data_IF_287972610118
#
_entry.id   IF_287972610118
#
_cell.length_a   1.000
_cell.length_b   1.000
_cell.length_c   1.000
_cell.angle_alpha   90.00
_cell.angle_beta   90.00
_cell.angle_gamma   90.00
#
_symmetry.space_group_name_H-M   'P 1'
#
loop_
_entity.id
_entity.type
_entity.pdbx_description
1 polymer ?
#
# COMPACT_ATOMS: atom_id res chain seq x y z
N UNK A 1 4.76 -7.94 -31.83
CA UNK A 1 4.30 -6.54 -32.49
C UNK A 1 4.26 -5.58 -30.82
N UNK A 2 5.05 -4.48 -31.38
CA UNK A 2 4.79 -3.22 -30.54
C UNK A 2 3.18 -3.08 -30.69
N UNK A 3 2.80 -2.95 -29.73
CA UNK A 3 1.38 -2.42 -29.87
C UNK A 3 1.31 -0.82 -29.50
N UNK A 4 0.98 0.08 -30.51
CA UNK A 4 1.23 1.59 -30.02
C UNK A 4 0.53 1.76 -29.03
N UNK A 5 1.76 2.39 -28.15
CA UNK A 5 1.12 3.23 -27.04
C UNK A 5 0.69 4.25 -27.15
N UNK A 6 -0.79 4.59 -26.68
CA UNK A 6 -1.75 5.49 -27.07
C UNK A 6 -0.86 7.09 -26.93
N UNK A 7 -1.69 7.73 -27.71
CA UNK A 7 -1.03 9.17 -27.74
C UNK A 7 -1.03 10.03 -26.00
N UNK A 8 -1.95 9.67 -25.43
CA UNK A 8 -2.34 10.09 -23.87
C UNK A 8 -1.20 9.23 -23.06
N UNK A 9 -1.50 7.72 -23.20
CA UNK A 9 0.16 7.41 -22.45
C UNK A 9 1.49 8.18 -22.34
N UNK A 10 1.83 7.92 -23.99
CA UNK A 10 2.81 8.60 -24.24
C UNK A 10 2.88 10.04 -23.67
N UNK A 11 1.96 10.63 -23.89
CA UNK A 11 2.43 12.26 -23.31
C UNK A 11 2.38 12.22 -21.91
N UNK A 12 1.51 11.53 -20.79
CA UNK A 12 2.27 11.21 -19.41
C UNK A 12 3.56 10.98 -19.43
N UNK A 13 4.30 9.40 -20.33
CA UNK A 13 5.25 9.11 -20.13
C UNK A 13 6.25 10.36 -20.16
N UNK A 14 6.40 10.96 -21.19
CA UNK A 14 6.78 12.34 -21.71
C UNK A 14 7.41 13.27 -20.39
N UNK A 15 6.03 13.57 -19.87
CA UNK A 15 6.01 14.38 -18.88
C UNK A 15 6.69 14.13 -17.36
N UNK A 16 6.56 12.75 -17.26
CA UNK A 16 7.16 12.10 -16.25
C UNK A 16 8.89 12.30 -16.50
N UNK A 17 9.26 11.88 -17.11
CA UNK A 17 10.87 11.71 -17.82
C UNK A 17 11.15 13.53 -18.16
N UNK A 18 10.21 14.38 -18.45
CA UNK A 18 10.71 16.14 -18.08
C UNK A 18 11.38 15.94 -16.39
N UNK A 19 10.92 15.13 -15.69
CA UNK A 19 10.59 15.29 -14.22
C UNK A 19 11.61 14.53 -13.74
N UNK A 20 12.32 13.69 -14.26
CA UNK A 20 13.51 13.11 -14.12
C UNK A 20 14.76 13.80 -13.73
N UNK A 21 15.06 12.57 -12.58
CA UNK A 21 16.44 13.40 -11.57
C UNK A 21 17.88 12.19 -11.81
N UNK A 22 18.86 12.78 -12.03
CA UNK A 22 19.37 11.60 -12.29
C UNK A 22 20.13 11.08 -11.41
N UNK A 23 20.22 11.81 -10.07
CA UNK A 23 20.70 11.14 -8.79
C UNK A 23 19.81 9.96 -8.67
N UNK A 24 18.55 10.62 -8.68
CA UNK A 24 17.35 9.75 -8.28
C UNK A 24 16.99 8.52 -8.92
N UNK A 25 17.68 8.16 -9.98
CA UNK A 25 17.70 7.35 -10.92
C UNK A 25 18.55 6.13 -10.80
N UNK A 26 19.45 6.73 -9.67
CA UNK A 26 20.90 5.62 -9.23
C UNK A 26 20.83 5.13 -8.02
N UNK A 27 20.08 6.08 -7.22
CA UNK A 27 19.47 5.80 -5.64
C UNK A 27 18.13 4.97 -5.56
N UNK A 28 17.20 5.11 -6.26
CA UNK A 28 16.03 4.48 -5.90
C UNK A 28 15.58 2.94 -6.39
N UNK A 29 16.63 2.66 -7.40
CA UNK A 29 17.25 0.98 -6.87
C UNK A 29 17.26 0.26 -6.05
N UNK A 30 18.24 1.10 -5.03
CA UNK A 30 18.69 0.68 -3.57
C UNK A 30 17.26 0.66 -2.93
N UNK A 31 17.18 1.66 -2.87
CA UNK A 31 16.32 2.42 -1.73
C UNK A 31 14.85 1.25 -1.89
N UNK A 32 14.60 1.16 -3.28
CA UNK A 32 13.16 0.15 -3.53
C UNK A 32 13.74 -1.71 -3.51
N UNK A 33 14.55 -1.87 -3.00
CA UNK A 33 15.77 -3.27 -3.58
C UNK A 33 15.18 -3.79 -4.24
N UNK A 34 15.82 -3.89 -5.67
CA UNK A 34 15.51 -3.93 -6.50
C UNK A 34 16.41 -4.92 -7.10
N UNK A 35 17.58 -5.68 -6.11
CA UNK A 35 18.79 -6.36 -6.12
C UNK A 35 18.33 -7.63 -6.60
N UNK A 36 18.72 -8.84 -7.32
CA UNK A 36 18.30 -10.38 -7.25
C UNK A 36 17.86 -10.80 -5.51
N UNK A 37 16.97 -11.67 -5.36
CA UNK A 37 16.36 -11.98 -4.38
C UNK A 37 16.03 -10.96 -3.33
N UNK A 38 15.41 -9.70 -3.85
CA UNK A 38 14.78 -8.66 -3.32
C UNK A 38 13.60 -8.24 -3.48
N UNK A 39 12.64 -8.02 -3.01
CA UNK A 39 11.23 -7.58 -3.30
C UNK A 39 10.59 -6.95 -4.41
N UNK A 40 11.76 -6.41 -4.56
CA UNK A 40 11.44 -4.95 -5.87
C UNK A 40 12.13 -5.79 -7.30
N UNK A 41 12.73 -7.03 -7.76
CA UNK A 41 13.36 -7.63 -7.83
C UNK A 41 13.26 -6.91 -9.61
N UNK A 42 13.85 -6.63 -10.48
CA UNK A 42 13.69 -6.37 -11.64
C UNK A 42 12.59 -5.15 -11.95
N UNK A 43 12.07 -4.26 -10.85
CA UNK A 43 12.20 -3.00 -10.95
C UNK A 43 12.88 -1.48 -11.89
N UNK A 44 12.13 -0.95 -12.44
CA UNK A 44 12.97 0.08 -12.95
C UNK A 44 12.26 1.45 -12.59
N UNK A 45 13.02 2.72 -12.85
CA UNK A 45 12.68 3.85 -12.44
C UNK A 45 13.10 5.08 -13.37
N UNK A 46 12.19 5.88 -13.24
CA UNK A 46 12.75 7.44 -14.24
C UNK A 46 13.65 8.42 -13.16
N UNK A 47 13.01 8.22 -12.07
CA UNK A 47 14.07 8.91 -11.13
C UNK A 47 13.00 10.06 -11.27
N UNK A 48 12.12 10.06 -10.75
CA UNK A 48 10.43 11.22 -10.51
C UNK A 48 10.15 11.06 -9.14
N UNK A 49 9.99 12.58 -8.17
CA UNK A 49 10.33 12.26 -6.93
C UNK A 49 8.03 11.93 -6.68
N UNK A 50 7.79 11.53 -5.76
CA UNK A 50 6.42 10.96 -5.26
C UNK A 50 5.67 12.88 -5.50
N UNK A 51 6.15 13.57 -5.15
CA UNK A 51 5.80 15.16 -5.40
C UNK A 51 5.23 15.62 -6.47
N UNK A 52 6.46 15.13 -7.42
CA UNK A 52 6.10 15.34 -8.59
C UNK A 52 4.75 14.57 -9.18
N UNK A 53 4.84 13.55 -9.39
CA UNK A 53 4.02 12.27 -10.18
C UNK A 53 2.53 12.73 -9.44
N UNK A 54 2.40 13.00 -8.05
CA UNK A 54 0.88 13.66 -7.65
C UNK A 54 0.84 14.68 -8.77
N UNK A 55 1.57 15.83 -8.85
CA UNK A 55 1.16 16.92 -9.55
C UNK A 55 0.56 16.29 -11.06
N UNK A 56 1.27 15.60 -11.82
CA UNK A 56 0.76 14.80 -13.06
C UNK A 56 0.14 13.83 -13.20
N UNK A 57 -0.44 13.22 -11.86
CA UNK A 57 -1.53 12.42 -11.53
C UNK A 57 -2.94 13.18 -11.50
N UNK A 58 -2.87 14.28 -11.20
CA UNK A 58 -3.77 16.07 -10.43
C UNK A 58 -4.12 16.04 -12.06
N UNK A 59 -3.27 16.49 -12.96
CA UNK A 59 -3.62 16.84 -14.36
C UNK A 59 -4.52 16.28 -15.38
N UNK A 60 -4.17 14.73 -15.10
CA UNK A 60 -4.69 13.80 -15.38
C UNK A 60 -5.58 12.93 -15.17
N UNK A 61 -6.43 13.61 -14.00
CA UNK A 61 -7.23 12.24 -13.11
C UNK A 61 -8.41 12.11 -14.15
N UNK A 62 -8.69 13.28 -15.04
CA UNK A 62 -9.80 12.43 -16.00
C UNK A 62 -9.69 11.92 -17.46
N UNK A 63 -8.71 11.03 -17.02
CA UNK A 63 -8.08 10.02 -18.39
C UNK A 63 -9.45 9.28 -18.08
N UNK A 64 -9.75 8.30 -19.10
CA UNK A 64 -10.21 6.59 -19.40
C UNK A 64 -9.41 5.51 -18.17
N UNK A 65 -10.56 4.64 -17.95
CA UNK A 65 -9.88 2.92 -16.99
C UNK A 65 -8.51 2.31 -18.20
N UNK A 66 -9.41 2.78 -19.50
CA UNK A 66 -8.44 2.14 -20.73
C UNK A 66 -7.10 2.83 -20.74
N UNK A 67 -6.53 4.10 -20.15
CA UNK A 67 -5.10 4.75 -20.75
C UNK A 67 -4.56 4.43 -18.88
N UNK A 68 -5.65 4.05 -18.17
CA UNK A 68 -4.91 3.85 -16.68
C UNK A 68 -4.48 1.95 -16.52
N UNK A 69 -5.14 1.10 -17.18
CA UNK A 69 -4.66 0.23 -17.84
C UNK A 69 -3.31 -0.08 -17.98
N UNK A 70 -3.38 0.71 -19.59
CA UNK A 70 -1.93 0.81 -20.00
C UNK A 70 -0.84 1.28 -19.39
N UNK A 71 -1.33 2.37 -18.39
CA UNK A 71 -0.70 3.01 -17.50
C UNK A 71 0.20 2.24 -16.52
N UNK A 72 -0.74 1.24 -15.72
CA UNK A 72 -0.12 0.20 -14.77
C UNK A 72 0.96 -1.19 -15.94
N UNK A 73 0.22 -1.16 -16.95
CA UNK A 73 1.52 -2.34 -17.76
C UNK A 73 2.87 -1.94 -18.08
N UNK A 74 3.11 -0.75 -17.53
CA UNK A 74 4.75 0.24 -17.91
C UNK A 74 5.16 -0.74 -16.85
N UNK A 75 6.71 -0.66 -17.50
CA UNK A 75 8.05 -1.35 -17.38
C UNK A 75 8.23 -0.14 -16.19
N UNK A 76 8.11 0.52 -15.67
CA UNK A 76 8.54 2.28 -15.22
C UNK A 76 8.09 2.07 -13.86
N UNK A 77 8.11 2.28 -12.34
CA UNK A 77 7.62 2.41 -11.38
C UNK A 77 6.81 3.61 -11.52
N UNK A 78 7.64 4.39 -11.83
CA UNK A 78 6.69 6.03 -11.40
C UNK A 78 5.55 6.30 -12.55
N UNK A 79 5.35 5.46 -13.76
CA UNK A 79 4.48 4.93 -14.21
C UNK A 79 2.96 4.94 -13.79
N UNK A 80 3.27 3.67 -13.14
CA UNK A 80 2.50 2.58 -12.66
C UNK A 80 1.81 3.47 -11.52
N UNK A 81 3.19 4.26 -10.52
CA UNK A 81 2.57 5.39 -9.18
C UNK A 81 2.04 6.02 -9.93
N UNK A 82 2.10 7.05 -11.11
CA UNK A 82 1.35 7.77 -11.55
C UNK A 82 -0.37 7.44 -12.14
N UNK A 83 -0.37 6.13 -12.02
CA UNK A 83 -1.90 5.40 -12.57
C UNK A 83 -2.40 5.10 -11.84
N UNK A 84 -1.98 4.85 -10.59
CA UNK A 84 -2.17 4.76 -8.84
C UNK A 84 -3.37 5.95 -7.91
N UNK A 85 -2.30 6.74 -8.69
CA UNK A 85 -2.81 8.18 -7.85
C UNK A 85 -3.72 8.81 -8.72
N UNK A 86 -3.45 8.79 -9.93
CA UNK A 86 -5.09 8.52 -10.60
C UNK A 86 -6.19 8.15 -10.40
N UNK A 87 -6.33 6.62 -9.91
CA UNK A 87 -7.26 6.18 -9.70
C UNK A 87 -7.71 6.90 -8.08
N UNK A 88 -6.53 6.68 -7.26
CA UNK A 88 -7.10 7.88 -6.04
C UNK A 88 -7.66 9.08 -6.45
N UNK A 89 -7.60 10.12 -7.46
CA UNK A 89 -7.92 10.92 -7.59
C UNK A 89 -9.23 10.85 -7.51
N UNK A 90 -9.69 9.70 -8.71
CA UNK A 90 -11.09 9.79 -9.34
C UNK A 90 -11.30 8.89 -8.19
N UNK A 91 -11.45 8.17 -7.06
CA UNK A 91 -12.11 7.47 -6.15
C UNK A 91 -12.68 8.31 -5.07
N UNK A 92 -12.01 9.62 -5.13
CA UNK A 92 -12.92 10.74 -4.34
C UNK A 92 -14.21 11.17 -5.16
N UNK A 93 -14.68 11.01 -6.23
CA UNK A 93 -15.88 11.64 -7.05
C UNK A 93 -17.06 10.45 -6.23
N UNK A 94 -18.05 10.71 -5.67
CA UNK A 94 -19.49 10.46 -5.20
C UNK A 94 -20.17 9.42 -6.14
N UNK A 95 -19.19 8.43 -7.26
CA UNK A 95 -20.06 7.82 -7.63
C UNK A 95 -19.41 6.49 -7.43
N UNK A 96 -20.28 4.98 -7.19
CA UNK A 96 -20.13 4.25 -6.87
C UNK A 96 -20.08 2.80 -8.20
N UNK A 97 -20.94 3.55 -9.11
CA UNK A 97 -20.23 2.42 -10.43
C UNK A 97 -18.66 2.48 -10.62
N UNK A 98 -18.27 3.82 -10.69
CA UNK A 98 -17.15 4.22 -11.13
C UNK A 98 -15.78 3.52 -9.65
N UNK A 99 -16.35 4.18 -8.39
CA UNK A 99 -15.76 3.31 -6.99
C UNK A 99 -15.54 1.96 -7.46
N UNK A 100 -16.54 1.30 -8.07
CA UNK A 100 -16.38 -0.37 -7.85
C UNK A 100 -15.39 -0.87 -8.89
N UNK A 101 -15.88 0.41 -10.22
CA UNK A 101 -14.42 -0.23 -11.55
C UNK A 101 -13.13 0.29 -11.31
N UNK A 102 -12.96 0.97 -10.45
CA UNK A 102 -11.68 1.26 -9.74
C UNK A 102 -10.89 0.00 -8.91
N UNK A 103 -11.79 -0.44 -8.04
CA UNK A 103 -11.75 -1.39 -7.10
C UNK A 103 -11.51 -2.87 -7.91
N UNK A 104 -12.45 -3.30 -8.79
CA UNK A 104 -12.02 -4.45 -9.76
C UNK A 104 -10.82 -4.07 -10.38
N UNK A 105 -10.61 -2.49 -11.36
CA UNK A 105 -9.09 -3.05 -12.05
C UNK A 105 -8.25 -3.13 -10.77
N UNK A 106 -8.02 -2.22 -9.78
CA UNK A 106 -6.68 -2.98 -8.70
C UNK A 106 -6.68 -3.97 -8.31
N UNK A 107 -8.02 -4.38 -8.30
CA UNK A 107 -7.30 -6.03 -7.81
C UNK A 107 -7.21 -6.73 -9.35
N UNK A 108 -7.31 -6.37 -10.37
CA UNK A 108 -6.87 -7.71 -11.50
C UNK A 108 -5.42 -6.78 -11.65
N UNK A 109 -4.60 -6.29 -11.39
CA UNK A 109 -3.38 -5.83 -11.60
C UNK A 109 -2.19 -5.42 -10.40
N UNK A 110 -2.78 -6.47 -9.18
CA UNK A 110 -2.25 -6.29 -8.18
C UNK A 110 -0.14 -6.65 -8.13
N UNK A 111 0.18 -7.94 -9.64
CA UNK A 111 0.78 -8.25 -9.68
C UNK A 111 2.16 -6.67 -10.16
N UNK A 112 1.31 -5.96 -10.39
CA UNK A 112 2.24 -5.01 -10.90
C UNK A 112 2.00 -3.68 -10.21
N UNK A 113 1.78 -4.02 -8.61
CA UNK A 113 1.54 -3.22 -7.35
C UNK A 113 2.54 -3.60 -6.94
N UNK A 114 3.81 -3.46 -7.20
CA UNK A 114 5.29 -4.66 -6.61
C UNK A 114 6.01 -3.92 -5.94
N UNK A 115 4.96 -2.84 -5.14
CA UNK A 115 6.40 -2.01 -3.91
C UNK A 115 5.41 -1.88 -3.07
N UNK A 116 6.03 -1.49 -1.96
CA UNK A 116 5.49 -1.35 -0.89
C UNK A 116 4.72 0.58 -1.00
N UNK A 117 5.38 1.56 -1.81
CA UNK A 117 4.20 2.30 -2.03
C UNK A 117 3.54 2.96 -2.75
N UNK A 118 3.81 2.05 -4.09
CA UNK A 118 2.96 1.43 -4.87
C UNK A 118 1.38 1.01 -3.89
N UNK A 119 1.33 0.17 -2.97
CA UNK A 119 -0.02 0.20 -2.23
C UNK A 119 -0.04 1.01 -0.91
N UNK A 120 0.97 1.47 -0.26
CA UNK A 120 0.17 2.39 0.92
C UNK A 120 0.02 3.61 0.33
N UNK A 121 0.43 4.07 -0.77
CA UNK A 121 -0.18 5.30 -0.98
C UNK A 121 -1.64 5.09 -2.21
N UNK A 122 -2.22 3.96 -1.86
CA UNK A 122 -3.45 4.02 -3.24
C UNK A 122 -4.14 2.97 -2.78
N UNK A 123 -3.95 1.66 -1.86
CA UNK A 123 -5.34 0.72 -1.63
C UNK A 123 -6.12 1.12 -0.18
N UNK A 124 -5.47 2.24 0.48
CA UNK A 124 -6.39 3.27 1.76
C UNK A 124 -7.99 3.69 0.66
N UNK A 125 -7.54 4.15 -0.08
CA UNK A 125 -8.56 5.27 -0.96
C UNK A 125 -9.10 4.47 -1.85
N UNK A 126 -8.45 2.75 -2.88
CA UNK A 126 -9.43 2.52 -3.59
C UNK A 126 -9.75 0.99 -3.03
N UNK A 127 -9.07 0.38 -2.32
CA UNK A 127 -9.72 -0.60 -1.44
C UNK A 127 -10.21 -0.37 -0.23
N UNK A 128 -9.77 0.08 0.65
CA UNK A 128 -10.12 0.34 2.29
C UNK A 128 -11.20 0.81 2.06
N UNK A 129 -11.45 2.15 1.04
CA UNK A 129 -12.91 2.99 1.09
C UNK A 129 -13.88 2.37 0.48
N UNK A 130 -13.70 1.52 -0.75
CA UNK A 130 -14.83 0.93 -1.19
C UNK A 130 -15.26 -0.07 -0.33
N UNK A 131 -14.64 -1.03 0.83
CA UNK A 131 -14.96 -2.02 1.17
C UNK A 131 -15.76 -1.46 2.54
N UNK A 132 -15.76 -0.77 3.09
CA UNK A 132 -16.08 0.34 4.21
C UNK A 132 -17.80 -0.05 4.66
N UNK A 133 -18.19 0.11 3.93
CA UNK A 133 -20.25 -1.10 3.68
C UNK A 133 -20.33 -1.93 3.12
N UNK A 134 -18.99 -2.77 2.77
CA UNK A 134 -19.68 -3.83 2.00
C UNK A 134 -18.79 -5.68 2.82
N UNK A 135 -18.69 -6.16 1.96
CA UNK A 135 -18.05 -7.43 2.71
C UNK A 135 -16.58 -7.46 2.89
N UNK A 136 -16.05 -7.50 3.69
CA UNK A 136 -14.24 -7.58 4.00
C UNK A 136 -13.54 -8.94 3.38
N UNK A 137 -14.53 -10.12 2.80
CA UNK A 137 -13.89 -11.44 2.52
C UNK A 137 -12.88 -10.88 1.32
N UNK A 138 -12.63 -10.10 0.93
CA UNK A 138 -11.60 -9.85 -0.19
C UNK A 138 -10.36 -9.70 0.19
N UNK A 139 -10.04 -8.80 1.35
CA UNK A 139 -9.18 -8.97 2.45
C UNK A 139 -8.53 -9.94 3.12
N UNK A 140 -9.10 -10.54 4.09
CA UNK A 140 -8.67 -12.21 4.16
C UNK A 140 -8.36 -13.12 2.98
N UNK A 141 -9.20 -12.93 1.98
CA UNK A 141 -8.37 -13.63 0.54
C UNK A 141 -7.10 -13.61 0.03
N UNK A 142 -7.27 -12.15 0.25
CA UNK A 142 -5.51 -11.44 -0.30
C UNK A 142 -4.55 -11.30 0.66
N UNK A 143 -5.21 -11.62 2.22
CA UNK A 143 -3.89 -11.86 3.26
C UNK A 143 -3.33 -13.31 3.11
N UNK A 144 -4.47 -14.00 2.48
CA UNK A 144 -3.76 -15.48 2.43
C UNK A 144 -3.14 -16.22 0.91
N UNK A 145 -3.05 -14.99 0.21
CA UNK A 145 -2.29 -14.90 -1.34
C UNK A 145 -0.84 -15.10 -0.69
N UNK A 146 -0.20 -15.73 -2.13
CA UNK A 146 1.11 -16.12 -1.69
C UNK A 146 2.02 -14.71 -2.42
N UNK A 147 1.49 -13.98 -2.57
CA UNK A 147 1.77 -12.26 -2.93
C UNK A 147 1.93 -11.44 -2.21
N UNK A 148 2.84 -11.24 -1.65
CA UNK A 148 3.67 -10.49 -0.62
C UNK A 148 2.94 -9.07 -0.53
N UNK A 149 2.60 -8.48 -1.59
CA UNK A 149 1.78 -7.25 -2.08
C UNK A 149 0.67 -7.37 -1.92
N UNK A 150 -0.23 -8.70 -2.07
CA UNK A 150 -1.80 -9.13 -1.83
C UNK A 150 -1.69 -8.90 -0.35
N UNK A 151 -0.80 -9.25 0.25
CA UNK A 151 -1.02 -9.42 1.81
C UNK A 151 -1.01 -7.68 2.44
N UNK A 152 0.12 -7.32 1.85
CA UNK A 152 0.40 -6.04 2.25
C UNK A 152 -1.02 -4.80 1.93
N UNK A 153 -1.62 -5.11 0.84
CA UNK A 153 -2.98 -4.51 0.36
C UNK A 153 -4.14 -4.93 1.48
N UNK A 154 -4.66 -6.07 1.82
CA UNK A 154 -4.81 -6.40 2.49
C UNK A 154 -5.48 -5.65 4.58
N UNK A 155 -4.09 -5.74 4.52
CA UNK A 155 -4.01 -5.09 6.21
C UNK A 155 -3.48 -3.56 6.26
N UNK A 156 -3.24 -3.30 5.29
CA UNK A 156 -3.09 -1.76 5.21
C UNK A 156 -4.28 -0.92 4.48
N UNK A 157 -4.97 -1.52 4.03
CA UNK A 157 -6.50 -1.17 3.32
C UNK A 157 -7.46 -0.86 4.96
N UNK A 158 -7.11 -1.83 5.48
CA UNK A 158 -7.96 -1.07 7.21
C UNK A 158 -7.65 -0.19 7.55
N UNK A 159 -6.77 0.93 6.98
CA UNK A 159 -6.44 1.85 7.58
C UNK A 159 -7.95 3.00 7.45
N UNK A 160 -8.47 2.66 5.91
CA UNK A 160 -9.90 3.10 6.25
C UNK A 160 -10.54 3.25 7.12
N UNK A 161 -10.55 2.01 8.10
CA UNK A 161 -11.97 1.03 8.85
C UNK A 161 -11.34 1.97 9.82
N UNK A 162 -9.93 2.14 10.32
CA UNK A 162 -9.75 2.72 11.64
C UNK A 162 -10.16 4.25 11.38
N UNK A 163 -9.66 4.59 10.76
CA UNK A 163 -10.30 6.17 10.41
C UNK A 163 -11.93 6.38 10.97
N UNK A 164 -12.17 5.28 10.93
CA UNK A 164 -14.12 5.40 10.98
C UNK A 164 -14.26 4.30 12.11
N UNK A 165 -13.36 3.96 13.09
CA UNK A 165 -13.48 3.66 14.81
C UNK A 165 -13.52 1.76 14.45
N UNK A 166 -13.52 1.51 12.75
CA UNK A 166 -14.05 0.20 13.03
C UNK A 166 -12.89 -0.60 13.04
N UNK A 167 -12.16 -1.10 14.16
CA UNK A 167 -10.83 -1.69 14.33
C UNK A 167 -10.96 -3.42 14.17
N UNK A 168 -12.11 -4.17 14.18
CA UNK A 168 -11.94 -5.79 14.63
C UNK A 168 -11.13 -6.27 12.85
N UNK A 169 -11.36 -5.90 11.92
CA UNK A 169 -10.68 -6.32 10.90
C UNK A 169 -8.96 -6.42 10.97
N UNK A 170 -8.52 -4.84 11.63
CA UNK A 170 -7.06 -4.73 11.60
C UNK A 170 -6.44 -5.74 12.84
N UNK A 171 -7.18 -5.96 13.87
CA UNK A 171 -6.97 -6.87 14.56
C UNK A 171 -6.94 -8.43 14.09
N UNK A 172 -8.26 -9.15 13.36
CA UNK A 172 -8.31 -10.33 13.31
C UNK A 172 -7.23 -10.81 11.82
N UNK A 173 -6.63 -9.40 11.27
CA UNK A 173 -5.79 -9.63 9.91
C UNK A 173 -4.03 -9.76 10.34
N UNK A 174 -3.77 -8.97 11.70
CA UNK A 174 -2.89 -9.09 12.37
C UNK A 174 -2.76 -10.42 13.17
N UNK A 175 -3.81 -11.29 13.84
CA UNK A 175 -3.38 -12.27 14.03
C UNK A 175 -2.91 -13.37 13.16
N UNK A 176 -4.14 -13.54 11.69
CA UNK A 176 -4.39 -14.02 10.52
C UNK A 176 -2.36 -14.04 10.36
N UNK A 177 -1.65 -13.09 10.28
CA UNK A 177 -0.49 -12.25 9.30
C UNK A 177 0.69 -12.37 10.39
N UNK A 178 0.15 -12.82 11.57
CA UNK A 178 1.33 -12.79 12.81
C UNK A 178 2.43 -13.10 12.45
N UNK A 179 2.48 -14.48 12.04
CA UNK A 179 3.79 -15.00 11.59
C UNK A 179 4.44 -15.17 10.40
N UNK A 180 4.28 -13.17 9.62
CA UNK A 180 4.34 -13.65 7.87
C UNK A 180 6.25 -13.63 7.57
N UNK A 181 6.52 -14.46 7.09
CA UNK A 181 8.01 -14.47 6.74
C UNK A 181 8.54 -13.67 6.74
N UNK A 182 8.00 -12.48 6.09
CA UNK A 182 8.74 -11.06 5.54
C UNK A 182 8.62 -10.07 6.83
N UNK A 183 9.84 -9.26 6.91
CA UNK A 183 9.81 -8.27 7.98
C UNK A 183 9.01 -7.15 7.15
N UNK A 184 9.03 -6.65 6.32
CA UNK A 184 8.09 -5.92 5.69
C UNK A 184 6.74 -5.78 5.84
N UNK A 185 6.00 -7.35 5.99
CA UNK A 185 4.95 -7.62 6.87
C UNK A 185 4.65 -7.41 7.91
N UNK A 186 5.66 -7.64 8.79
CA UNK A 186 6.09 -7.07 10.46
C UNK A 186 5.35 -5.42 10.31
N UNK A 187 6.37 -4.83 9.61
CA UNK A 187 6.03 -3.56 9.71
C UNK A 187 5.08 -2.56 9.79
N UNK A 188 4.05 -3.39 8.36
CA UNK A 188 2.82 -2.34 7.85
C UNK A 188 1.44 -2.69 8.97
N UNK A 189 1.65 -4.40 9.82
CA UNK A 189 1.24 -5.12 10.40
C UNK A 189 0.85 -4.27 11.80
N UNK A 190 2.58 -3.86 12.30
CA UNK A 190 2.83 -3.23 13.29
C UNK A 190 2.41 -1.72 13.47
N UNK A 191 2.41 -0.78 12.44
CA UNK A 191 1.81 0.43 11.51
C UNK A 191 0.34 0.52 11.69
N UNK A 192 -0.76 -0.74 11.46
CA UNK A 192 -1.63 -0.74 11.41
C UNK A 192 -2.43 -0.83 12.82
N UNK A 193 -1.80 -1.53 13.43
CA UNK A 193 -2.19 -1.87 15.22
C UNK A 193 -1.60 -0.45 15.66
N UNK A 194 -0.57 0.23 15.64
CA UNK A 194 -0.17 1.54 15.87
C UNK A 194 -1.40 2.62 15.85
N UNK A 195 -1.87 2.54 14.33
CA UNK A 195 -2.94 3.51 13.87
C UNK A 195 -4.60 3.08 14.66
N UNK A 196 -4.87 1.62 14.78
CA UNK A 196 -5.88 1.38 15.61
C UNK A 196 -5.48 1.76 17.14
N UNK A 197 -4.53 1.48 17.48
CA UNK A 197 -4.02 2.45 18.81
C UNK A 197 -4.47 3.60 19.23
N UNK A 198 -4.15 4.34 18.60
CA UNK A 198 -4.26 5.90 18.49
C UNK A 198 -5.71 5.95 18.00
N UNK A 199 -7.06 5.00 18.02
CA UNK A 199 -8.07 5.05 18.44
C UNK A 199 -8.53 4.25 19.92
N UNK A 200 -8.38 3.31 20.48
CA UNK A 200 -8.55 2.90 21.49
C UNK A 200 -6.82 2.65 22.10
N UNK A 201 -6.25 3.16 23.18
CA UNK A 201 -4.85 2.77 23.24
C UNK A 201 -4.72 1.18 24.77
N UNK A 202 -5.95 1.56 25.29
CA UNK A 202 -6.68 0.40 26.04
C UNK A 202 -6.29 -1.10 25.45
N UNK A 203 -6.80 -0.81 24.24
CA UNK A 203 -7.29 -2.51 23.80
C UNK A 203 -5.90 -2.72 23.12
N UNK A 204 -4.81 -1.96 22.17
CA UNK A 204 -3.95 -2.04 21.41
C UNK A 204 -3.02 -2.69 22.97
N UNK A 205 -3.11 -1.80 24.39
CA UNK A 205 -2.23 -2.19 25.49
C UNK A 205 -2.69 -3.75 26.10
N UNK A 206 -3.67 -3.84 25.77
CA UNK A 206 -4.40 -5.79 25.85
C UNK A 206 -3.96 -6.67 25.02
N UNK A 207 -4.06 -6.13 23.66
CA UNK A 207 -3.65 -6.89 22.52
C UNK A 207 -2.27 -7.31 22.43
N UNK A 208 -1.50 -6.41 22.68
CA UNK A 208 0.39 -6.63 22.97
C UNK A 208 0.40 -7.57 23.80
N UNK A 209 -0.37 -6.92 24.93
CA UNK A 209 0.24 -7.77 26.39
C UNK A 209 0.25 -9.36 26.36
N UNK A 210 -1.75 -9.41 25.38
CA UNK A 210 -1.50 -11.03 25.57
C UNK A 210 -0.83 -11.36 24.45
N UNK A 211 -0.21 -11.03 23.54
CA UNK A 211 0.54 -11.70 22.13
C UNK A 211 1.97 -11.37 22.12
N UNK A 212 2.24 -10.55 23.00
CA UNK A 212 3.93 -10.34 22.90
C UNK A 212 4.88 -10.99 22.75
N UNK A 213 4.77 -12.36 23.37
CA UNK A 213 5.81 -13.54 23.11
C UNK A 213 5.71 -13.96 21.33
N UNK A 214 4.60 -14.22 20.84
CA UNK A 214 4.50 -14.43 19.51
C UNK A 214 4.58 -13.77 19.09
N UNK A 215 4.29 -12.18 18.99
CA UNK A 215 4.66 -11.33 18.11
C UNK A 215 5.85 -10.70 17.27
N UNK A 216 6.23 -10.68 16.35
CA UNK A 216 7.67 -10.51 15.85
C UNK A 216 8.32 -8.96 16.24
N UNK A 217 9.07 -9.17 16.56
CA UNK A 217 10.18 -8.18 17.05
C UNK A 217 10.00 -6.68 16.66
N UNK A 218 9.99 -6.63 15.41
CA UNK A 218 9.88 -5.51 14.34
C UNK A 218 8.19 -5.10 14.31
N UNK A 219 7.34 -6.47 14.20
CA UNK A 219 5.59 -5.78 14.84
C UNK A 219 5.46 -5.14 16.00
N UNK A 220 6.30 -5.68 17.01
CA UNK A 220 6.30 -5.14 18.07
C UNK A 220 6.76 -3.60 18.37
N UNK A 221 7.50 -3.57 17.69
CA UNK A 221 8.17 -2.35 18.89
C UNK A 221 6.98 -1.08 17.24
N UNK A 222 6.65 -1.36 16.21
CA UNK A 222 5.93 -0.65 15.15
C UNK A 222 4.65 -0.28 15.99
N UNK A 223 4.32 -1.13 16.43
CA UNK A 223 2.80 -1.06 17.43
C UNK A 223 3.12 -0.33 18.28
N UNK A 224 3.88 -0.40 19.65
CA UNK A 224 3.77 0.14 20.76
C UNK A 224 4.63 1.25 21.06
N UNK A 225 5.14 1.85 19.15
CA UNK A 225 5.77 3.67 19.35
C UNK A 225 4.90 4.78 19.99
N UNK A 226 3.73 4.86 20.28
CA UNK A 226 3.03 6.14 20.97
C UNK A 226 3.09 5.60 22.08
N UNK A 227 3.30 4.64 23.25
CA UNK A 227 2.99 4.53 24.57
C UNK A 227 4.43 5.17 25.19
N UNK A 228 4.51 5.03 26.51
CA UNK A 228 5.42 6.04 27.17
C UNK A 228 6.63 5.08 27.17
N UNK A 229 7.53 5.25 27.53
CA UNK A 229 8.68 4.34 27.60
C UNK A 229 9.03 3.45 28.93
N UNK A 230 7.98 3.82 29.78
CA UNK A 230 7.66 2.60 30.69
C UNK A 230 6.92 1.89 30.32
N UNK A 231 5.61 2.03 29.70
CA UNK A 231 4.80 1.17 28.88
C UNK A 231 5.40 -0.11 27.85
N UNK A 232 6.40 0.40 27.43
CA UNK A 232 7.20 -0.27 25.96
C UNK A 232 8.24 -0.98 26.53
N UNK A 233 9.08 -0.76 27.77
CA UNK A 233 9.45 -1.47 28.71
C UNK A 233 9.29 -2.79 28.84
N UNK A 234 8.04 -2.41 30.23
CA UNK A 234 6.83 -3.76 30.18
C UNK A 234 6.52 -4.56 29.15
N UNK A 235 6.21 -3.77 27.97
CA UNK A 235 5.51 -4.85 26.62
C UNK A 235 6.64 -5.50 25.59
N UNK A 236 8.14 -4.86 26.29
CA UNK A 236 8.86 -5.51 25.45
C UNK A 236 9.91 -6.57 26.77
N UNK A 237 9.29 -6.87 27.46
CA UNK A 237 10.06 -7.68 28.11
C UNK A 237 9.77 -9.08 27.02
N UNK A 238 11.13 -9.90 27.12
CA UNK A 238 11.29 -11.28 27.22
C UNK A 238 9.82 -11.95 27.99
N UNK A 239 8.86 -12.52 27.60
CA UNK A 239 8.42 -14.00 27.74
C UNK A 239 9.16 -15.39 27.85
#
# INVERSE_FOLDING_TARGET
MTESISPTVKMIIDELQALSNAEKREVFPRFFKTGKGEYGEGDLFLGVTVPNIRTIAKQHKDISLDVIRELMLSKWHEVRLCALLVMVEKSKKKDETLRKQLFDLYLAMTERINNWDLVDLSCRFIVGEYLLDKSHERLYQLAQSQLLWDNRIAIVSTYAFIRKGQLEDTYALSDLMMRHPHDLMHKAIGWMLREAGKRNPERLYAYVMERRADMPRTMLRYAIEKFSPKERAILMKRV
#
